data_IF_219753116298
#
_entry.id   IF_219753116298
#
_cell.length_a   1.000
_cell.length_b   1.000
_cell.length_c   1.000
_cell.angle_alpha   90.00
_cell.angle_beta   90.00
_cell.angle_gamma   90.00
#
_symmetry.space_group_name_H-M   'P 1'
#
loop_
_entity.id
_entity.type
_entity.pdbx_description
1 polymer ?
#
# COMPACT_ATOMS: atom_id res chain seq x y z
N UNK A 1 7.00 3.76 47.08
CA UNK A 1 6.01 3.86 46.82
C UNK A 1 5.31 3.45 45.72
N UNK A 2 4.29 2.02 46.01
CA UNK A 2 4.16 0.80 44.78
C UNK A 2 3.27 1.56 43.86
N UNK A 3 3.76 1.63 42.63
CA UNK A 3 2.46 2.12 41.63
C UNK A 3 1.76 0.37 41.05
N UNK A 4 0.67 1.10 41.48
CA UNK A 4 -0.80 0.05 41.04
C UNK A 4 -0.90 -0.34 40.15
N UNK A 5 -0.92 -1.65 39.69
CA UNK A 5 -0.44 -2.30 38.30
C UNK A 5 -2.25 -1.94 38.04
N UNK A 6 -2.78 -1.53 37.21
CA UNK A 6 -4.53 -0.90 37.18
C UNK A 6 -4.55 -1.74 35.81
N UNK A 7 -4.71 -3.15 35.56
CA UNK A 7 -5.31 -4.14 34.24
C UNK A 7 -6.80 -3.72 34.26
N UNK A 8 -7.10 -3.25 33.41
CA UNK A 8 -8.81 -3.17 33.00
C UNK A 8 -9.54 -4.77 31.97
N UNK A 9 -10.27 -5.72 32.66
CA UNK A 9 -10.84 -6.31 31.71
C UNK A 9 -12.14 -6.12 31.39
N UNK A 10 -12.58 -5.93 30.54
CA UNK A 10 -13.94 -5.63 29.66
C UNK A 10 -14.66 -6.49 28.95
N UNK A 11 -15.27 -7.13 29.48
CA UNK A 11 -16.24 -7.76 28.02
C UNK A 11 -17.58 -7.29 28.19
N UNK A 12 -17.69 -7.08 27.36
CA UNK A 12 -19.20 -6.14 26.86
C UNK A 12 -20.43 -6.69 25.58
N UNK A 13 -21.35 -7.12 25.86
CA UNK A 13 -22.46 -7.65 25.10
C UNK A 13 -23.76 -6.64 24.86
N UNK A 14 -23.74 -6.08 23.27
CA UNK A 14 -25.57 -5.60 22.97
C UNK A 14 -25.38 -3.91 23.63
N UNK A 15 -24.39 -2.99 23.41
CA UNK A 15 -25.06 -1.86 23.64
C UNK A 15 -25.15 -0.77 22.53
N UNK A 16 -26.19 0.25 22.65
CA UNK A 16 -26.28 1.63 22.02
C UNK A 16 -25.32 2.20 21.48
N UNK A 17 -24.81 2.82 22.33
CA UNK A 17 -23.99 4.21 21.95
C UNK A 17 -22.51 4.15 23.88
N UNK A 18 -21.06 4.00 23.39
CA UNK A 18 -20.66 3.96 24.50
C UNK A 18 -19.71 4.58 24.23
N UNK A 19 -18.63 6.04 24.69
CA UNK A 19 -17.96 7.06 24.74
C UNK A 19 -17.01 6.40 26.21
N UNK A 20 -15.48 6.57 25.62
CA UNK A 20 -14.32 6.12 26.51
C UNK A 20 -13.74 7.62 26.76
N UNK A 21 -12.96 8.18 27.72
CA UNK A 21 -12.16 8.82 28.13
C UNK A 21 -10.90 8.53 28.78
N UNK A 22 -9.74 7.98 28.21
CA UNK A 22 -9.35 7.55 29.31
C UNK A 22 -7.41 8.29 29.26
N UNK A 23 -6.90 8.65 30.37
CA UNK A 23 -5.77 9.29 30.61
C UNK A 23 -4.77 7.86 31.45
N UNK A 24 -3.45 7.61 30.85
CA UNK A 24 -2.91 6.95 31.24
C UNK A 24 -3.29 5.69 31.32
N UNK A 25 -3.82 4.31 30.93
CA UNK A 25 -4.05 3.31 31.50
C UNK A 25 -3.29 2.26 31.02
N UNK A 26 -2.68 1.29 32.31
CA UNK A 26 -1.68 0.79 31.56
C UNK A 26 -1.64 -0.43 30.91
N UNK A 27 -2.71 -0.94 30.93
CA UNK A 27 -3.20 -2.31 30.31
C UNK A 27 -4.78 -2.59 30.17
N UNK A 28 -5.22 -2.48 28.76
CA UNK A 28 -6.34 -2.48 28.92
C UNK A 28 -7.03 -3.41 27.83
N UNK A 29 -7.54 -4.42 28.19
CA UNK A 29 -8.31 -5.79 27.48
C UNK A 29 -9.99 -5.60 27.57
N UNK A 30 -10.20 -5.18 26.16
CA UNK A 30 -11.52 -5.49 25.51
C UNK A 30 -11.99 -6.39 24.51
N UNK A 31 -13.49 -7.34 25.25
CA UNK A 31 -13.97 -8.00 24.63
C UNK A 31 -15.36 -7.72 23.97
N UNK A 32 -15.49 -7.35 23.01
CA UNK A 32 -17.19 -6.20 22.44
C UNK A 32 -17.60 -6.66 21.52
N UNK A 33 -19.09 -7.14 21.47
CA UNK A 33 -19.90 -7.37 20.78
C UNK A 33 -21.25 -7.16 20.31
N UNK A 34 -21.35 -6.68 19.08
CA UNK A 34 -22.36 -5.90 18.40
C UNK A 34 -22.67 -4.61 18.99
N UNK A 35 -21.68 -3.80 19.48
CA UNK A 35 -21.81 -2.14 19.71
C UNK A 35 -21.93 -1.52 18.44
N UNK A 36 -23.45 -0.94 18.98
CA UNK A 36 -24.16 -0.27 17.93
C UNK A 36 -23.53 0.98 17.62
N UNK A 37 -22.46 2.03 18.36
CA UNK A 37 -21.40 2.62 18.39
C UNK A 37 -20.76 2.80 19.18
N UNK A 38 -18.95 3.16 19.14
CA UNK A 38 -17.92 3.26 20.06
C UNK A 38 -17.50 4.19 19.47
N UNK A 39 -17.27 5.39 20.60
CA UNK A 39 -16.63 6.52 20.58
C UNK A 39 -15.35 6.59 21.47
N UNK A 40 -13.74 6.40 21.45
CA UNK A 40 -13.02 6.28 22.96
C UNK A 40 -11.31 7.09 22.17
N UNK A 41 -11.84 8.45 22.85
CA UNK A 41 -9.84 8.80 23.38
C UNK A 41 -9.56 8.45 24.03
N UNK A 42 -8.16 8.32 24.08
CA UNK A 42 -6.87 7.63 25.15
C UNK A 42 -5.99 8.15 24.64
N UNK A 43 -5.32 8.58 25.95
CA UNK A 43 -4.52 9.62 25.86
C UNK A 43 -2.84 8.89 26.46
N UNK A 44 -1.79 8.54 25.84
CA UNK A 44 -0.67 7.69 26.48
C UNK A 44 -0.91 6.20 27.12
N UNK A 45 -1.62 5.55 26.27
CA UNK A 45 -1.54 3.68 26.96
C UNK A 45 -0.43 3.21 26.47
N UNK A 46 -0.70 2.40 27.99
CA UNK A 46 1.04 1.04 27.43
C UNK A 46 0.57 0.35 26.42
N UNK A 47 -0.55 -0.21 26.82
CA UNK A 47 -0.75 -1.50 25.64
C UNK A 47 -2.40 -1.88 26.07
N UNK A 48 -2.83 -1.81 24.60
CA UNK A 48 -4.53 -1.78 24.42
C UNK A 48 -4.65 -3.52 23.79
N UNK A 49 -5.46 -4.34 23.88
CA UNK A 49 -6.01 -5.53 23.47
C UNK A 49 -7.39 -4.65 22.94
N UNK A 50 -8.17 -5.52 21.87
CA UNK A 50 -9.71 -5.25 21.46
C UNK A 50 -9.76 -6.15 20.32
N UNK A 51 -10.56 -7.42 21.18
CA UNK A 51 -11.65 -8.23 20.01
C UNK A 51 -13.08 -7.53 20.02
N UNK A 52 -13.18 -7.00 18.69
CA UNK A 52 -14.89 -6.56 18.62
C UNK A 52 -15.08 -7.60 17.28
N UNK A 53 -16.54 -8.17 17.36
CA UNK A 53 -17.26 -8.21 16.64
C UNK A 53 -19.03 -7.65 16.19
N UNK A 54 -18.94 -7.31 14.89
CA UNK A 54 -20.22 -6.75 14.23
C UNK A 54 -20.46 -4.93 14.86
N UNK A 55 -19.38 -4.46 15.09
CA UNK A 55 -19.62 -2.89 15.57
C UNK A 55 -20.36 -2.08 14.13
N UNK A 56 -20.76 -1.77 14.43
CA UNK A 56 -21.01 -0.65 13.33
C UNK A 56 -20.42 0.51 13.19
N UNK A 57 -20.50 1.86 13.59
CA UNK A 57 -19.33 2.58 13.22
C UNK A 57 -18.39 2.71 14.45
N UNK A 58 -16.91 2.53 14.42
CA UNK A 58 -15.95 2.83 15.31
C UNK A 58 -15.10 4.22 15.09
N UNK A 59 -15.19 4.76 16.57
CA UNK A 59 -14.30 5.74 16.22
C UNK A 59 -13.53 6.12 17.34
N UNK A 60 -12.26 6.01 16.78
CA UNK A 60 -10.55 6.25 17.79
C UNK A 60 -9.84 7.25 17.59
N UNK A 61 -9.83 7.77 18.41
CA UNK A 61 -8.43 8.75 18.64
C UNK A 61 -6.95 8.44 19.69
N UNK A 62 -6.43 7.76 19.48
CA UNK A 62 -5.42 7.70 20.61
C UNK A 62 -4.21 8.20 20.25
N UNK A 63 -3.17 8.95 21.58
CA UNK A 63 -2.22 9.80 21.32
C UNK A 63 -0.97 8.81 21.94
N UNK A 64 -0.10 8.78 21.39
CA UNK A 64 0.84 8.33 21.74
C UNK A 64 1.21 6.84 22.38
N UNK A 65 0.36 5.36 21.40
CA UNK A 65 0.37 4.35 22.77
C UNK A 65 1.53 3.94 22.07
N UNK A 66 1.95 2.81 23.39
CA UNK A 66 3.39 1.86 22.67
C UNK A 66 2.92 0.86 21.95
N UNK A 67 1.82 0.06 22.05
CA UNK A 67 1.40 -1.13 21.53
C UNK A 67 -0.13 -1.34 21.43
N UNK A 68 -0.71 -1.56 20.17
CA UNK A 68 -2.43 -1.55 19.97
C UNK A 68 -2.50 -2.87 19.01
N UNK A 69 -3.00 -3.83 19.24
CA UNK A 69 -3.16 -5.33 18.72
C UNK A 69 -4.94 -5.17 18.93
N UNK A 70 -5.28 -5.46 17.87
CA UNK A 70 -6.68 -5.28 17.06
C UNK A 70 -6.80 -6.63 16.33
N UNK A 71 -8.76 -7.61 17.15
CA UNK A 71 -8.90 -8.41 15.92
C UNK A 71 -10.64 -7.69 15.93
N UNK A 72 -10.92 -7.22 15.02
CA UNK A 72 -12.20 -6.63 14.37
C UNK A 72 -12.84 -7.98 13.19
N UNK A 73 -14.09 -8.05 13.71
CA UNK A 73 -15.19 -9.10 12.52
C UNK A 73 -16.10 -8.18 12.28
N UNK A 74 -16.32 -8.27 10.72
CA UNK A 74 -17.44 -7.16 10.11
C UNK A 74 -17.48 -6.04 10.37
N UNK A 75 -16.93 -4.97 10.93
CA UNK A 75 -17.29 -3.54 11.20
C UNK A 75 -17.41 -2.31 9.81
N UNK A 76 -19.02 -2.24 10.23
CA UNK A 76 -19.28 -0.96 8.87
C UNK A 76 -18.54 -0.06 8.42
N UNK A 77 -18.20 0.50 9.33
CA UNK A 77 -17.27 1.58 9.48
C UNK A 77 -16.23 1.99 10.66
N UNK A 78 -14.80 1.99 9.81
CA UNK A 78 -13.59 1.81 11.16
C UNK A 78 -12.86 3.47 10.83
N UNK A 79 -12.85 4.52 11.97
CA UNK A 79 -12.28 5.24 11.41
C UNK A 79 -11.18 5.79 13.08
N UNK A 80 -9.51 5.91 12.65
CA UNK A 80 -8.97 5.88 13.50
C UNK A 80 -8.38 7.05 13.32
N UNK A 81 -7.61 7.97 14.18
CA UNK A 81 -6.65 9.21 13.97
C UNK A 81 -5.67 8.67 15.27
N UNK A 82 -4.25 8.13 14.57
CA UNK A 82 -3.30 7.77 15.49
C UNK A 82 -2.48 8.53 15.54
N UNK A 83 -1.45 9.32 16.70
CA UNK A 83 -0.01 10.11 16.01
C UNK A 83 0.68 9.55 17.52
N UNK A 84 1.95 9.46 16.59
CA UNK A 84 2.77 8.65 17.20
C UNK A 84 2.84 7.15 17.77
N UNK A 85 2.70 5.72 17.16
CA UNK A 85 2.23 4.91 18.08
C UNK A 85 3.28 4.09 17.45
N UNK A 86 4.03 3.85 18.61
CA UNK A 86 4.74 2.25 18.36
C UNK A 86 5.16 0.96 17.78
N UNK A 87 3.84 0.51 18.48
CA UNK A 87 3.56 -1.11 17.76
C UNK A 87 2.17 -1.11 17.16
N UNK A 88 1.86 -1.24 16.43
CA UNK A 88 0.48 -1.58 15.87
C UNK A 88 -0.23 -3.20 15.18
N UNK A 89 -0.83 -3.80 15.90
CA UNK A 89 -1.19 -4.84 14.92
C UNK A 89 -2.56 -5.02 14.81
N UNK A 90 -3.50 -5.07 13.27
CA UNK A 90 -4.76 -5.36 12.91
C UNK A 90 -4.87 -5.99 12.26
N UNK A 91 -5.47 -7.69 12.75
CA UNK A 91 -6.30 -8.34 11.66
C UNK A 91 -7.92 -7.93 12.10
N UNK A 92 -8.37 -8.48 10.01
CA UNK A 92 -9.45 -7.61 10.18
C UNK A 92 -10.25 -8.45 9.61
N UNK A 93 -11.52 -8.64 9.09
CA UNK A 93 -12.47 -9.51 8.38
C UNK A 93 -13.40 -8.86 7.92
N UNK A 94 -13.84 -8.81 6.70
CA UNK A 94 -14.98 -8.57 6.10
C UNK A 94 -14.94 -6.70 6.64
N UNK A 95 -14.36 -6.05 6.27
CA UNK A 95 -14.87 -5.13 6.55
C UNK A 95 -15.83 -3.88 5.59
N UNK A 96 -16.36 -3.56 6.01
CA UNK A 96 -17.23 -2.66 4.46
C UNK A 96 -16.28 -1.18 4.16
N UNK A 97 -16.11 -0.27 5.25
CA UNK A 97 -15.41 0.74 4.58
C UNK A 97 -14.36 1.10 6.23
N UNK A 98 -12.86 1.56 5.79
CA UNK A 98 -12.21 1.92 6.72
C UNK A 98 -11.12 2.94 6.18
N UNK A 99 -11.31 3.82 7.47
CA UNK A 99 -10.61 5.71 7.06
C UNK A 99 -9.31 5.54 7.84
N UNK A 100 -8.24 5.86 7.32
CA UNK A 100 -7.06 5.61 8.64
C UNK A 100 -6.16 7.05 8.02
N UNK A 101 -5.81 8.06 8.58
CA UNK A 101 -5.37 9.14 8.49
C UNK A 101 -4.29 8.38 10.00
N UNK A 102 -3.14 8.38 9.54
CA UNK A 102 -1.95 8.30 10.85
C UNK A 102 -0.57 9.31 10.84
N UNK A 103 0.04 9.26 11.61
CA UNK A 103 0.90 10.67 11.81
C UNK A 103 2.54 9.51 12.64
N UNK A 104 3.61 9.46 11.88
CA UNK A 104 4.40 9.08 12.54
C UNK A 104 4.54 7.80 13.23
N UNK A 105 4.03 6.63 12.30
CA UNK A 105 3.68 5.45 13.56
C UNK A 105 5.49 4.45 12.72
N UNK A 106 5.73 3.96 13.80
CA UNK A 106 6.97 3.23 14.09
C UNK A 106 7.00 1.86 13.63
N UNK A 107 6.14 1.17 13.39
CA UNK A 107 5.70 -0.22 13.29
C UNK A 107 4.34 -0.54 13.12
N UNK A 108 3.44 -0.67 11.72
CA UNK A 108 2.23 -1.36 11.57
C UNK A 108 2.00 -2.59 10.80
N UNK A 109 1.91 -3.53 11.42
CA UNK A 109 1.48 -4.81 10.63
C UNK A 109 -0.39 -4.71 10.51
N UNK A 110 -0.48 -4.95 9.30
CA UNK A 110 -2.25 -5.26 8.99
C UNK A 110 -2.00 -6.85 7.84
N UNK A 111 -3.31 -7.63 9.11
CA UNK A 111 -4.10 -8.62 7.78
C UNK A 111 -5.47 -8.50 7.64
N UNK A 112 -5.92 -8.17 6.06
CA UNK A 112 -7.03 -7.80 6.43
C UNK A 112 -7.92 -8.76 5.39
N UNK A 113 -8.94 -9.13 4.94
CA UNK A 113 -9.31 -10.59 4.57
C UNK A 113 -11.11 -9.62 3.98
N UNK A 114 -11.29 -10.04 3.01
CA UNK A 114 -12.87 -9.29 2.15
C UNK A 114 -12.87 -7.37 2.29
N UNK A 115 -11.88 -6.58 2.05
CA UNK A 115 -12.27 -5.33 2.98
C UNK A 115 -12.96 -4.90 1.59
N UNK A 116 -13.97 -3.79 1.64
CA UNK A 116 -14.86 -3.62 0.34
C UNK A 116 -14.06 -2.08 0.19
N UNK A 117 -13.80 -1.17 0.68
CA UNK A 117 -13.53 -0.17 0.52
C UNK A 117 -12.38 0.29 1.30
N UNK A 118 -11.16 0.78 1.36
CA UNK A 118 -10.25 1.14 2.26
C UNK A 118 -9.55 2.27 1.97
N UNK A 119 -9.41 3.30 2.56
CA UNK A 119 -8.82 4.39 2.26
C UNK A 119 -7.64 5.00 3.28
N UNK A 120 -6.22 4.62 2.80
CA UNK A 120 -5.01 5.21 3.81
C UNK A 120 -4.47 6.90 3.92
N UNK A 121 -4.14 7.54 3.99
CA UNK A 121 -3.37 8.01 4.51
C UNK A 121 -2.37 8.68 5.60
N UNK A 122 -0.71 7.76 5.19
CA UNK A 122 0.09 8.09 6.02
C UNK A 122 1.06 8.91 6.13
N UNK A 123 1.58 9.54 7.23
CA UNK A 123 3.03 10.28 6.59
C UNK A 123 3.93 9.84 7.90
N UNK A 124 5.10 9.80 7.33
CA UNK A 124 6.31 9.52 7.59
C UNK A 124 6.32 8.04 8.46
N UNK A 125 5.80 6.95 7.86
CA UNK A 125 5.92 5.72 8.76
C UNK A 125 7.47 5.09 9.02
N UNK A 126 7.70 4.45 9.48
CA UNK A 126 9.39 4.24 9.77
C UNK A 126 9.19 2.34 9.20
N UNK A 127 8.15 1.56 9.47
CA UNK A 127 7.67 0.12 8.85
C UNK A 127 6.30 -0.39 8.66
N UNK A 128 5.89 -0.30 7.61
CA UNK A 128 4.61 -1.00 7.13
C UNK A 128 4.82 -2.05 6.78
N UNK A 129 3.99 -2.98 6.88
CA UNK A 129 3.50 -4.57 6.37
C UNK A 129 2.23 -4.51 6.46
N UNK A 130 1.87 -4.98 5.13
CA UNK A 130 0.53 -5.19 5.15
C UNK A 130 0.25 -6.55 4.03
N UNK A 131 -0.63 -7.48 4.42
CA UNK A 131 -1.10 -9.01 3.44
C UNK A 131 -2.86 -8.56 3.53
N UNK A 132 -3.06 -8.60 2.40
CA UNK A 132 -4.93 -8.56 1.99
C UNK A 132 -5.18 -9.30 0.98
N UNK A 133 -6.18 -9.72 0.90
CA UNK A 133 -7.05 -10.47 0.47
C UNK A 133 -8.38 -10.48 0.24
N UNK A 134 -8.33 -10.32 -1.13
CA UNK A 134 -10.02 -10.04 -2.25
C UNK A 134 -10.33 -8.74 -1.90
N UNK A 135 -9.42 -7.59 -1.73
CA UNK A 135 -10.02 -6.30 -1.87
C UNK A 135 -10.67 -5.59 -2.85
N UNK A 136 -11.95 -5.27 -2.56
CA UNK A 136 -12.72 -4.43 -3.43
C UNK A 136 -12.05 -3.41 -4.39
N UNK A 137 -12.15 -2.30 -3.42
CA UNK A 137 -11.76 -1.04 -3.77
C UNK A 137 -10.28 -0.40 -2.98
N UNK A 138 -9.27 -0.46 -2.94
CA UNK A 138 -8.13 -0.06 -2.28
C UNK A 138 -7.78 1.97 -2.99
N UNK A 139 -7.48 2.37 -1.81
CA UNK A 139 -6.77 4.19 -2.22
C UNK A 139 -5.88 4.44 -1.34
N UNK A 140 -4.77 4.29 -1.50
CA UNK A 140 -3.76 4.79 -0.59
C UNK A 140 -2.47 5.75 -0.83
N UNK A 141 -2.24 7.27 0.02
CA UNK A 141 -1.70 8.36 -0.36
C UNK A 141 -0.55 8.06 1.33
N UNK A 142 0.73 7.85 0.73
CA UNK A 142 1.94 7.17 1.63
C UNK A 142 3.21 9.21 1.52
N UNK A 143 3.00 9.58 2.55
CA UNK A 143 4.36 10.45 2.45
C UNK A 143 5.83 10.07 3.46
N UNK A 144 6.82 10.10 2.61
CA UNK A 144 7.90 9.82 3.56
C UNK A 144 8.47 8.54 4.15
N UNK A 145 7.66 7.33 3.12
CA UNK A 145 8.01 6.14 4.35
C UNK A 145 8.98 5.56 3.84
N UNK A 146 9.89 4.96 4.82
CA UNK A 146 11.24 4.48 5.19
C UNK A 146 11.20 2.97 4.53
N UNK A 147 10.10 1.98 5.01
CA UNK A 147 10.19 0.53 4.62
C UNK A 147 8.53 0.19 4.29
N UNK A 148 8.77 -0.53 3.31
CA UNK A 148 7.19 -0.85 2.82
C UNK A 148 7.19 -1.86 2.08
N UNK A 149 6.09 -3.20 2.82
CA UNK A 149 6.22 -4.64 2.76
C UNK A 149 4.63 -4.73 1.93
N UNK A 150 3.97 -4.83 0.99
CA UNK A 150 2.73 -5.01 0.74
C UNK A 150 2.44 -6.48 -0.19
N UNK A 151 1.56 -7.06 0.41
CA UNK A 151 1.40 -8.57 0.02
C UNK A 151 -0.12 -8.86 -0.03
N UNK A 152 -0.54 -8.47 -1.74
CA UNK A 152 -2.08 -8.24 -2.05
C UNK A 152 -2.68 -9.87 -3.28
N UNK A 153 -3.39 -9.97 -2.75
CA UNK A 153 -4.37 -11.46 -3.17
C UNK A 153 -5.64 -11.05 -4.06
N UNK A 154 -5.99 -10.82 -5.13
CA UNK A 154 -7.36 -11.07 -6.07
C UNK A 154 -7.91 -9.60 -5.81
N UNK A 155 -6.74 -8.26 -6.11
CA UNK A 155 -7.79 -7.27 -5.97
C UNK A 155 -9.06 -6.78 -6.73
N UNK A 156 -9.73 -6.22 -6.71
CA UNK A 156 -10.70 -5.80 -7.82
C UNK A 156 -9.95 -4.09 -8.73
N UNK A 157 -9.71 -3.21 -7.23
CA UNK A 157 -9.33 -2.14 -7.93
C UNK A 157 -8.36 -1.33 -6.99
N UNK A 158 -7.48 -0.56 -7.68
CA UNK A 158 -5.92 -0.38 -6.85
C UNK A 158 -5.53 1.15 -7.31
N UNK A 159 -5.66 1.69 -6.07
CA UNK A 159 -4.84 3.64 -6.10
C UNK A 159 -4.08 3.43 -5.49
N UNK A 160 -2.27 3.71 -5.97
CA UNK A 160 -1.01 4.15 -5.20
C UNK A 160 -0.53 5.58 -5.37
N UNK A 161 -0.47 6.35 -4.26
CA UNK A 161 0.68 7.26 -4.79
C UNK A 161 1.71 7.64 -3.49
N UNK A 162 2.61 7.68 -3.76
CA UNK A 162 3.97 7.28 -3.04
C UNK A 162 4.45 9.06 -3.57
N UNK A 163 5.05 9.31 -2.18
CA UNK A 163 5.78 10.34 -1.75
C UNK A 163 7.63 10.38 -1.23
N UNK A 164 8.43 10.57 -2.04
CA UNK A 164 9.83 9.98 -1.48
C UNK A 164 9.71 8.96 -0.70
N UNK A 165 9.54 7.44 -0.87
CA UNK A 165 9.28 6.16 -0.26
C UNK A 165 11.40 6.08 -0.80
N UNK A 166 11.69 5.24 0.75
CA UNK A 166 12.96 4.69 0.93
C UNK A 166 13.43 3.29 0.30
N UNK A 167 12.45 2.69 0.55
CA UNK A 167 12.35 1.02 0.21
C UNK A 167 11.32 0.20 0.66
N UNK A 168 10.49 0.61 -0.59
CA UNK A 168 8.81 -0.62 -0.57
C UNK A 168 9.87 -1.29 -1.84
N UNK A 169 8.76 -2.83 -1.15
CA UNK A 169 8.56 -3.62 -1.80
C UNK A 169 6.59 -4.32 -1.65
N UNK A 170 6.75 -4.86 -3.04
CA UNK A 170 5.19 -4.99 -3.62
C UNK A 170 5.29 -6.62 -4.00
N UNK A 171 4.15 -7.14 -3.76
CA UNK A 171 3.62 -8.86 -4.01
C UNK A 171 1.97 -8.48 -4.73
N UNK A 172 1.80 -8.53 -5.77
CA UNK A 172 0.34 -8.16 -6.21
C UNK A 172 0.05 -9.51 -7.08
N UNK A 173 -1.07 -10.39 -6.77
CA UNK A 173 -1.43 -11.52 -7.69
C UNK A 173 -2.97 -11.23 -8.37
N UNK A 174 -2.94 -11.50 -9.75
CA UNK A 174 -4.20 -11.16 -9.89
C UNK A 174 -5.03 -9.99 -9.96
N UNK A 175 -4.43 -8.69 -10.16
CA UNK A 175 -5.54 -7.49 -10.22
C UNK A 175 -5.41 -7.03 -11.10
N UNK A 176 -7.13 -6.96 -10.85
CA UNK A 176 -7.97 -6.68 -12.11
C UNK A 176 -7.85 -4.95 -12.63
N UNK A 177 -7.67 -4.23 -11.90
CA UNK A 177 -7.00 -2.83 -12.13
C UNK A 177 -6.20 -1.97 -11.19
N UNK A 178 -5.25 -1.55 -11.60
CA UNK A 178 -3.72 -1.08 -10.45
C UNK A 178 -3.76 0.48 -11.19
N UNK A 179 -3.39 1.51 -10.30
CA UNK A 179 -3.04 2.65 -10.91
C UNK A 179 -2.11 2.88 -9.99
N UNK A 180 -0.70 3.36 -10.27
CA UNK A 180 0.70 3.46 -9.62
C UNK A 180 1.21 5.02 -9.58
N UNK A 181 1.29 5.68 -8.74
CA UNK A 181 2.09 6.76 -8.81
C UNK A 181 3.39 7.42 -7.86
N UNK A 182 4.38 7.60 -8.29
CA UNK A 182 5.55 7.75 -7.68
C UNK A 182 6.51 8.67 -7.99
N UNK A 183 6.51 9.41 -6.88
CA UNK A 183 7.43 10.64 -6.93
C UNK A 183 8.84 10.59 -5.80
N UNK A 184 9.89 10.93 -6.51
CA UNK A 184 11.49 10.75 -5.65
C UNK A 184 11.41 9.43 -5.01
N UNK A 185 11.54 8.00 -5.58
CA UNK A 185 11.78 6.84 -4.82
C UNK A 185 13.19 6.72 -4.84
N UNK A 186 13.38 6.18 -3.45
CA UNK A 186 15.13 6.10 -2.99
C UNK A 186 15.61 4.38 -2.98
N UNK A 187 14.63 3.64 -3.69
CA UNK A 187 14.39 2.53 -4.14
C UNK A 187 13.19 1.84 -4.72
N UNK A 188 12.81 0.57 -5.47
CA UNK A 188 11.71 0.08 -5.62
C UNK A 188 12.06 -1.18 -5.71
N UNK A 189 11.30 -2.22 -5.16
CA UNK A 189 10.86 -3.73 -5.82
C UNK A 189 9.57 -3.72 -6.32
N UNK A 190 8.97 -4.43 -7.01
CA UNK A 190 7.73 -4.86 -7.20
C UNK A 190 7.27 -6.40 -8.05
N UNK A 191 6.54 -7.37 -7.79
CA UNK A 191 6.46 -8.23 -8.13
C UNK A 191 4.65 -8.56 -8.67
N UNK A 192 4.49 -8.88 -10.01
CA UNK A 192 3.28 -8.39 -10.23
C UNK A 192 2.43 -9.71 -11.28
N UNK A 193 1.83 -10.84 -10.45
CA UNK A 193 0.95 -11.87 -11.43
C UNK A 193 -0.35 -11.52 -12.20
N UNK A 194 -0.45 -11.91 -13.24
CA UNK A 194 -1.72 -12.17 -13.80
C UNK A 194 -2.76 -10.87 -13.82
N UNK A 195 -1.79 -9.34 -13.82
CA UNK A 195 -3.21 -8.08 -14.07
C UNK A 195 -4.34 -8.12 -15.18
N UNK A 196 -5.04 -8.04 -14.88
CA UNK A 196 -5.64 -7.74 -16.33
C UNK A 196 -5.39 -6.11 -16.59
N UNK A 197 -4.98 -5.33 -16.02
CA UNK A 197 -5.22 -3.62 -16.07
C UNK A 197 -4.05 -2.98 -15.25
N UNK A 198 -3.58 -2.27 -15.98
CA UNK A 198 -1.70 -1.53 -14.84
C UNK A 198 -1.29 -0.47 -15.53
N UNK A 199 -1.84 0.73 -15.08
CA UNK A 199 -1.17 2.29 -15.33
C UNK A 199 0.13 2.31 -14.07
N UNK A 200 1.03 2.85 -15.34
CA UNK A 200 2.14 3.66 -13.56
C UNK A 200 2.46 4.71 -14.00
N UNK A 201 2.52 5.75 -13.39
CA UNK A 201 3.55 6.87 -13.30
C UNK A 201 4.39 7.06 -12.51
N UNK A 202 5.94 7.81 -13.05
CA UNK A 202 7.04 7.52 -12.01
C UNK A 202 7.70 8.76 -12.63
N UNK A 203 8.17 9.80 -11.49
CA UNK A 203 9.21 11.00 -11.34
C UNK A 203 10.35 10.62 -10.58
N UNK A 204 11.12 10.95 -11.52
CA UNK A 204 12.89 10.95 -10.46
C UNK A 204 12.69 9.26 -9.63
N UNK A 205 12.84 8.31 -9.87
CA UNK A 205 13.47 7.03 -9.56
C UNK A 205 15.06 7.18 -9.92
N UNK A 206 15.19 6.36 -8.16
CA UNK A 206 16.84 6.31 -8.34
C UNK A 206 16.99 4.95 -6.84
N UNK A 207 17.07 4.00 -7.44
CA UNK A 207 17.11 2.58 -8.53
C UNK A 207 15.31 2.26 -8.64
N UNK A 208 15.20 1.44 -9.32
CA UNK A 208 14.01 1.01 -9.53
C UNK A 208 14.12 -0.75 -10.19
N UNK A 209 13.27 -1.51 -9.40
CA UNK A 209 13.15 -3.07 -10.34
C UNK A 209 12.00 -3.40 -9.64
N UNK A 210 11.32 -3.82 -11.03
CA UNK A 210 9.90 -3.99 -11.49
C UNK A 210 10.00 -5.78 -12.20
N UNK A 211 9.06 -6.79 -11.69
CA UNK A 211 8.76 -7.88 -12.45
C UNK A 211 6.96 -8.15 -12.64
N UNK A 212 6.93 -8.77 -13.77
CA UNK A 212 5.62 -8.70 -14.35
C UNK A 212 5.19 -9.98 -15.26
N UNK A 213 4.41 -10.81 -15.00
CA UNK A 213 3.61 -11.85 -15.82
C UNK A 213 2.58 -11.82 -16.08
N UNK A 214 2.14 -12.57 -17.35
CA UNK A 214 0.95 -12.27 -18.27
C UNK A 214 0.17 -11.06 -17.91
N UNK A 215 0.30 -9.85 -18.21
CA UNK A 215 -0.23 -8.67 -18.41
C UNK A 215 -1.34 -8.51 -19.65
N UNK A 216 -2.52 -8.43 -19.16
CA UNK A 216 -3.45 -8.15 -20.65
C UNK A 216 -3.87 -7.09 -21.42
N UNK A 217 -3.43 -5.92 -20.12
CA UNK A 217 -2.80 -4.47 -20.69
C UNK A 217 -2.23 -3.78 -20.20
N UNK A 218 -1.42 -3.25 -20.13
CA UNK A 218 -0.44 -2.27 -19.24
C UNK A 218 -0.21 -1.22 -20.07
N UNK A 219 -0.09 0.03 -19.49
CA UNK A 219 0.25 1.60 -19.70
C UNK A 219 1.41 1.93 -18.87
N UNK A 220 2.68 3.03 -19.31
CA UNK A 220 2.92 3.54 -18.05
C UNK A 220 3.56 4.94 -19.10
N UNK A 221 3.95 5.73 -17.80
CA UNK A 221 4.47 6.65 -18.79
C UNK A 221 5.70 7.38 -17.43
N UNK A 222 7.18 7.71 -18.00
CA UNK A 222 8.43 7.95 -16.90
C UNK A 222 9.20 8.92 -17.25
N UNK A 223 9.73 9.94 -16.33
CA UNK A 223 10.96 10.24 -16.15
C UNK A 223 11.28 11.27 -15.80
N UNK A 224 12.67 11.76 -14.88
CA UNK A 224 13.92 11.47 -15.86
C UNK A 224 15.01 11.35 -14.97
N UNK A 225 15.40 9.93 -15.15
CA UNK A 225 16.22 9.38 -14.17
C UNK A 225 18.06 8.48 -14.74
N UNK A 226 18.85 7.99 -13.64
CA UNK A 226 19.74 7.04 -14.16
C UNK A 226 20.23 6.13 -12.79
N UNK A 227 19.47 4.72 -12.67
CA UNK A 227 19.04 3.96 -13.89
C UNK A 227 17.76 2.77 -13.41
N UNK A 228 17.28 2.37 -14.13
CA UNK A 228 15.78 1.73 -14.27
C UNK A 228 16.07 0.24 -14.46
N UNK A 229 15.09 -1.30 -13.96
CA UNK A 229 14.96 -2.30 -13.85
C UNK A 229 13.08 -2.93 -13.92
N UNK A 230 13.25 -4.11 -14.56
CA UNK A 230 12.02 -4.71 -15.46
C UNK A 230 11.65 -5.90 -15.69
N UNK A 231 10.82 -6.61 -15.75
CA UNK A 231 10.54 -7.94 -16.49
C UNK A 231 9.07 -8.18 -17.02
N UNK A 232 8.94 -8.97 -17.73
CA UNK A 232 8.06 -8.97 -18.53
C UNK A 232 7.50 -10.16 -19.33
N UNK A 233 6.40 -11.11 -19.39
CA UNK A 233 6.19 -12.25 -20.02
C UNK A 233 5.19 -12.46 -20.45
N UNK A 234 4.04 -12.43 -21.57
CA UNK A 234 2.85 -12.88 -22.09
C UNK A 234 2.46 -12.03 -22.07
N UNK A 235 2.89 -10.97 -23.34
CA UNK A 235 2.09 -9.93 -23.22
C UNK A 235 1.86 -9.16 -24.86
N UNK A 236 0.19 -8.87 -24.79
CA UNK A 236 0.31 -7.44 -25.62
C UNK A 236 -1.40 -7.58 -25.41
N UNK A 237 -2.48 -6.51 -25.36
CA UNK A 237 -1.53 -4.65 -25.44
C UNK A 237 -0.67 -4.01 -24.41
N UNK A 238 0.46 -3.55 -24.93
CA UNK A 238 1.26 -2.54 -23.97
C UNK A 238 0.55 -1.31 -24.79
N UNK A 239 1.04 0.00 -24.05
CA UNK A 239 2.69 0.47 -24.64
C UNK A 239 2.88 1.19 -23.61
N UNK A 240 4.40 1.77 -23.06
CA UNK A 240 5.10 2.79 -22.61
C UNK A 240 5.57 4.31 -22.14
N UNK A 241 5.92 5.12 -21.95
CA UNK A 241 6.19 6.46 -22.51
C UNK A 241 7.34 6.99 -21.58
N UNK A 242 8.15 8.16 -22.60
CA UNK A 242 9.67 7.96 -21.72
C UNK A 242 10.09 9.11 -22.24
N UNK A 243 11.19 10.38 -21.05
CA UNK A 243 11.99 11.72 -21.88
C UNK A 243 13.12 12.24 -20.63
N UNK A 244 13.90 12.96 -20.53
CA UNK A 244 15.07 12.53 -20.76
C UNK A 244 16.49 11.61 -20.47
N UNK A 245 17.61 10.51 -20.43
CA UNK A 245 18.18 9.85 -19.37
C UNK A 245 19.66 10.02 -19.32
N UNK A 246 20.15 8.97 -18.59
CA UNK A 246 21.57 8.69 -18.86
C UNK A 246 20.90 6.92 -18.30
N UNK A 247 21.40 6.05 -18.61
CA UNK A 247 21.20 4.55 -18.00
C UNK A 247 19.70 3.66 -17.53
N UNK A 248 19.13 2.90 -18.54
CA UNK A 248 18.16 1.96 -17.96
C UNK A 248 18.30 0.46 -18.73
N UNK A 249 17.52 -0.07 -18.61
CA UNK A 249 17.54 -1.99 -19.32
C UNK A 249 16.03 -2.26 -19.53
N UNK A 250 16.23 -3.31 -20.10
CA UNK A 250 15.14 -4.33 -21.08
C UNK A 250 15.35 -5.23 -21.58
N UNK A 251 14.38 -6.27 -22.18
CA UNK A 251 12.94 -6.25 -21.99
C UNK A 251 12.06 -7.44 -22.61
N UNK A 252 11.11 -7.95 -22.24
CA UNK A 252 9.84 -9.01 -22.70
C UNK A 252 10.44 -10.48 -22.29
N UNK A 253 9.65 -12.03 -23.03
CA UNK A 253 9.12 -11.84 -24.07
C UNK A 253 7.68 -12.27 -23.78
N UNK A 254 6.81 -12.72 -25.00
CA UNK A 254 6.78 -13.01 -26.50
C UNK A 254 5.53 -11.99 -27.10
N UNK A 255 5.20 -10.68 -27.26
CA UNK A 255 4.05 -10.07 -28.00
C UNK A 255 4.20 -10.26 -29.62
N UNK A 256 2.50 -9.73 -29.84
CA UNK A 256 2.28 -9.49 -31.55
C UNK A 256 1.38 -7.96 -31.47
N UNK A 257 1.32 -6.63 -31.66
CA UNK A 257 2.55 -6.06 -31.71
C UNK A 257 3.08 -4.70 -31.53
N UNK A 258 4.48 -4.08 -31.63
CA UNK A 258 4.51 -3.00 -30.85
C UNK A 258 4.88 -1.33 -31.02
N UNK A 259 5.49 -0.44 -30.85
CA UNK A 259 7.02 0.17 -30.47
C UNK A 259 6.81 1.01 -29.79
N UNK A 260 7.52 1.46 -29.12
CA UNK A 260 8.16 2.26 -27.99
C UNK A 260 8.26 4.09 -28.22
N UNK A 261 8.48 5.02 -27.27
CA UNK A 261 9.12 5.88 -27.52
C UNK A 261 9.45 6.93 -26.16
N UNK A 262 10.75 7.60 -26.41
CA UNK A 262 11.79 7.48 -26.01
C UNK A 262 12.81 8.87 -25.11
N UNK A 263 13.94 9.47 -25.66
CA UNK A 263 15.15 9.03 -25.01
C UNK A 263 16.13 10.51 -25.26
N UNK A 264 16.35 11.53 -24.44
CA UNK A 264 17.72 12.25 -25.11
C UNK A 264 19.26 11.73 -24.32
N UNK A 265 19.79 10.22 -24.44
CA UNK A 265 20.40 10.12 -23.94
C UNK A 265 21.41 9.64 -25.30
N UNK A 266 22.63 8.76 -25.21
CA UNK A 266 23.27 8.71 -24.11
C UNK A 266 23.39 7.20 -23.43
N UNK A 267 22.03 5.95 -23.60
CA UNK A 267 21.47 5.01 -22.63
C UNK A 267 20.74 4.25 -23.79
N UNK A 268 20.58 3.05 -23.15
CA UNK A 268 19.87 1.71 -24.24
C UNK A 268 18.53 1.47 -23.63
N UNK A 269 18.08 0.74 -24.68
CA UNK A 269 16.27 0.31 -24.45
C UNK A 269 15.92 -0.51 -26.10
N UNK A 270 16.48 -2.11 -25.89
CA UNK A 270 16.25 -3.31 -26.69
C UNK A 270 15.37 -4.34 -26.19
N UNK A 271 14.45 -4.39 -26.54
CA UNK A 271 13.19 -5.20 -26.04
C UNK A 271 12.74 -6.09 -27.27
N UNK A 272 13.34 -7.29 -27.13
CA UNK A 272 13.02 -8.69 -28.20
C UNK A 272 11.70 -9.54 -27.36
N UNK A 273 11.51 -10.11 -28.78
CA UNK A 273 10.40 -10.75 -29.05
C UNK A 273 10.33 -11.93 -30.03
N UNK A 274 9.25 -12.83 -30.22
CA UNK A 274 8.81 -13.37 -31.57
C UNK A 274 7.93 -12.47 -32.58
N UNK A 275 8.32 -11.43 -32.79
CA UNK A 275 7.08 -9.94 -33.03
C UNK A 275 6.88 -10.42 -34.37
N UNK A 276 5.65 -9.60 -34.32
CA UNK A 276 4.65 -9.89 -35.70
C UNK A 276 4.15 -8.39 -35.98
N UNK A 277 4.91 -7.44 -35.63
CA UNK A 277 4.76 -6.09 -36.14
C UNK A 277 5.68 -5.14 -35.54
N UNK A 278 6.63 -4.41 -36.19
CA UNK A 278 7.33 -3.77 -35.83
C UNK A 278 7.42 -2.40 -36.48
N UNK A 279 8.07 -0.90 -36.28
CA UNK A 279 9.24 -0.54 -35.04
C UNK A 279 9.12 1.04 -34.93
N UNK A 280 9.58 1.50 -34.24
CA UNK A 280 10.48 2.78 -34.41
C UNK A 280 11.28 2.86 -33.25
N UNK A 281 13.21 3.72 -33.69
CA UNK A 281 13.63 4.66 -32.53
C UNK A 281 13.80 6.05 -32.77
N UNK A 282 14.16 6.69 -32.16
CA UNK A 282 13.99 8.65 -32.71
C UNK A 282 15.80 9.02 -31.84
N UNK A 283 16.32 9.08 -32.61
CA UNK A 283 17.25 10.42 -32.76
C UNK A 283 17.05 12.04 -33.26
N UNK A 284 17.79 12.72 -33.40
CA UNK A 284 19.15 12.96 -33.93
C UNK A 284 19.63 14.77 -33.61
N UNK A 285 20.93 14.42 -34.28
CA UNK A 285 21.99 13.44 -35.00
C UNK A 285 23.35 13.53 -34.32
N UNK A 286 24.42 13.31 -34.80
CA UNK A 286 26.10 12.89 -34.54
C UNK A 286 26.98 12.12 -33.62
N UNK A 287 27.21 10.69 -34.22
CA UNK A 287 28.56 10.46 -34.07
C UNK A 287 29.51 10.67 -32.80
N UNK A 288 30.31 9.81 -32.26
CA UNK A 288 30.79 8.45 -32.69
C UNK A 288 30.66 7.32 -31.19
#
# INVERSE_FOLDING_TARGET
MGSSSTEHYCALYNFLIRHYSLNKPLTLYHAINNPLSLHNVINNPLVLHYAINNPLPLHYAINKPLSLHYAINKPLSLHYGLNNPLSLHYTLYNPLSLHYPLYNPLSLHYTIYKPLSLHYTLYSPLSLHYTLYNPLSLHYTLYNPLSLHYTIYKPLSLRYTLYNPLSPHYVLNNPLSLHYTLYNPLSLHSTIYNPLSLHYGLNNPLPLHSTLSNPLSLHYTIYKPLSLRYTLYNPLPLHYTIYKPLSLHYTLYNPLSLHYTIFKPLSLHYAINHPLSLHYVLNDPLTF
#
